data_IF_638624749242
#
_entry.id   IF_638624749242
#
_cell.length_a   1.000
_cell.length_b   1.000
_cell.length_c   1.000
_cell.angle_alpha   90.00
_cell.angle_beta   90.00
_cell.angle_gamma   90.00
#
_symmetry.space_group_name_H-M   'P 1'
#
loop_
_entity.id
_entity.type
_entity.pdbx_description
1 polymer ?
#
# COMPACT_ATOMS: atom_id res chain seq x y z
N UNK A 1 -24.11 9.17 0.46
CA UNK A 1 -22.39 9.91 0.28
C UNK A 1 -22.46 9.47 -1.13
N UNK A 2 -22.40 9.75 -2.19
CA UNK A 2 -21.83 9.35 -3.61
C UNK A 2 -20.30 8.85 -3.45
N UNK A 3 -20.07 7.50 -3.67
CA UNK A 3 -18.78 7.16 -3.22
C UNK A 3 -17.82 7.49 -4.85
N UNK A 4 -17.29 8.30 -4.09
CA UNK A 4 -16.30 9.70 -5.63
C UNK A 4 -15.16 7.91 -5.63
N UNK A 5 -15.13 8.11 -6.80
CA UNK A 5 -13.91 6.57 -7.19
C UNK A 5 -13.06 7.49 -6.97
N UNK A 6 -11.94 6.74 -6.00
CA UNK A 6 -10.55 7.33 -6.05
C UNK A 6 -9.54 7.62 -7.06
N UNK A 7 -9.23 8.70 -7.48
CA UNK A 7 -7.94 8.74 -8.54
C UNK A 7 -6.79 7.91 -8.71
N UNK A 8 -6.48 7.65 -9.60
CA UNK A 8 -4.77 7.10 -9.59
C UNK A 8 -3.70 7.97 -8.89
N UNK A 9 -4.24 9.21 -9.32
CA UNK A 9 -2.93 9.72 -8.68
C UNK A 9 -3.07 10.28 -6.70
N UNK A 10 -4.04 9.73 -6.58
CA UNK A 10 -4.69 9.28 -5.51
C UNK A 10 -3.71 8.08 -4.83
N UNK A 11 -3.73 6.98 -5.22
CA UNK A 11 -3.08 5.88 -4.94
C UNK A 11 -1.70 5.57 -5.22
N UNK A 12 -1.03 6.31 -5.81
CA UNK A 12 0.01 6.61 -7.15
C UNK A 12 0.88 7.22 -5.32
N UNK A 13 0.34 8.31 -4.49
CA UNK A 13 0.90 8.85 -3.35
C UNK A 13 0.45 8.00 -2.28
N UNK A 14 0.21 6.84 -2.56
CA UNK A 14 0.35 6.02 -1.69
C UNK A 14 1.62 4.59 -1.42
N UNK A 15 1.99 4.83 -2.86
CA UNK A 15 3.42 3.70 -2.72
C UNK A 15 4.73 4.65 -1.85
N UNK A 16 5.12 3.38 -1.07
CA UNK A 16 6.44 3.91 -0.48
C UNK A 16 5.76 4.73 1.13
N UNK A 17 4.59 4.65 1.82
CA UNK A 17 3.87 5.47 2.42
C UNK A 17 4.05 4.29 3.53
N UNK A 18 4.05 4.72 4.84
CA UNK A 18 3.96 3.24 5.89
C UNK A 18 2.48 3.94 6.60
N UNK A 19 1.82 2.78 5.79
CA UNK A 19 0.74 2.19 6.12
C UNK A 19 -0.06 2.43 7.11
N UNK A 20 0.80 2.25 8.68
CA UNK A 20 0.43 3.01 10.05
C UNK A 20 0.37 4.17 10.49
N UNK A 21 1.13 5.18 9.18
CA UNK A 21 0.85 6.48 8.82
C UNK A 21 -0.49 7.01 8.22
N UNK A 22 -1.08 6.08 7.82
CA UNK A 22 -2.07 6.91 6.62
C UNK A 22 -3.40 6.99 7.40
N UNK A 23 -3.95 8.32 6.68
CA UNK A 23 -4.83 9.00 7.76
C UNK A 23 -6.28 8.08 6.73
N UNK A 24 -7.30 8.39 7.63
CA UNK A 24 -8.66 7.65 6.95
C UNK A 24 -9.13 7.57 5.69
N UNK A 25 -9.03 8.78 4.89
CA UNK A 25 -9.04 8.50 3.49
C UNK A 25 -8.13 8.01 2.88
N UNK A 26 -6.90 8.24 3.11
CA UNK A 26 -5.70 7.47 2.63
C UNK A 26 -6.16 5.86 3.05
N UNK A 27 -6.54 5.41 4.02
CA UNK A 27 -6.88 4.20 4.24
C UNK A 27 -7.82 3.74 3.35
N UNK A 28 -8.84 4.85 2.74
CA UNK A 28 -10.05 4.24 2.32
C UNK A 28 -9.88 4.05 0.62
N UNK A 29 -8.79 5.01 0.18
CA UNK A 29 -8.29 4.78 -1.00
C UNK A 29 -7.36 3.51 -1.50
N UNK A 30 -6.51 3.00 -0.34
CA UNK A 30 -6.09 1.96 -0.72
C UNK A 30 -6.69 0.66 -0.31
N UNK A 31 -7.94 0.80 0.62
CA UNK A 31 -9.25 -0.55 0.58
C UNK A 31 -10.01 -0.06 -0.73
N UNK A 32 -9.94 0.70 -1.27
CA UNK A 32 -10.89 0.59 -2.64
C UNK A 32 -9.70 -0.10 -3.66
N UNK A 33 -8.67 0.19 -3.92
CA UNK A 33 -7.59 -0.11 -4.94
C UNK A 33 -7.01 -1.87 -4.85
N UNK A 34 -7.27 -2.24 -3.18
CA UNK A 34 -7.11 -3.30 -3.09
C UNK A 34 -8.53 -4.20 -2.99
N UNK A 35 -9.57 -4.01 -3.52
CA UNK A 35 -10.69 -4.73 -3.72
C UNK A 35 -11.14 -4.84 -5.02
N UNK A 36 -10.90 -3.69 -5.74
CA UNK A 36 -11.23 -2.76 -7.19
C UNK A 36 -10.00 -2.96 -8.24
N UNK A 37 -8.67 -2.53 -7.64
CA UNK A 37 -7.63 -2.62 -8.30
C UNK A 37 -7.85 -3.09 -9.77
N UNK A 38 -8.40 -4.32 -10.01
CA UNK A 38 -7.40 -5.20 -10.98
C UNK A 38 -8.86 -4.87 -11.95
N UNK A 39 -9.51 -4.10 -11.89
CA UNK A 39 -10.80 -2.99 -12.62
C UNK A 39 -9.96 -2.02 -13.66
N UNK A 40 -9.12 -1.76 -12.80
CA UNK A 40 -8.46 -0.10 -13.02
C UNK A 40 -6.69 -0.73 -13.58
N UNK A 41 -6.78 -1.97 -13.54
CA UNK A 41 -4.92 -1.83 -13.90
C UNK A 41 -4.33 -1.74 -12.45
N UNK A 42 -4.87 -1.67 -11.73
CA UNK A 42 -4.03 -1.07 -10.17
C UNK A 42 -3.57 -2.63 -9.50
N UNK A 43 -2.60 -3.50 -8.94
CA UNK A 43 -2.53 -3.89 -7.85
C UNK A 43 -1.52 -3.11 -6.29
N UNK A 44 -2.56 -2.92 -5.65
CA UNK A 44 -2.22 -2.44 -3.89
C UNK A 44 -1.50 -3.76 -2.83
N UNK A 45 -0.16 -3.62 -2.58
CA UNK A 45 0.14 -4.53 -1.25
C UNK A 45 0.10 -4.25 -0.52
N UNK A 46 0.38 -4.91 0.57
CA UNK A 46 1.10 -4.22 1.87
C UNK A 46 2.34 -5.32 2.38
N UNK A 47 2.99 -4.78 1.94
CA UNK A 47 4.71 -5.39 2.33
C UNK A 47 5.18 -5.16 3.56
N UNK A 48 5.57 -5.99 4.76
CA UNK A 48 5.99 -5.90 6.10
C UNK A 48 7.74 -5.98 5.41
N UNK A 49 7.95 -4.52 5.62
CA UNK A 49 9.39 -4.53 5.55
C UNK A 49 9.91 -4.15 7.29
N UNK A 50 9.67 -5.45 7.75
CA UNK A 50 10.47 -5.97 9.17
C UNK A 50 11.35 -6.18 8.61
N UNK A 51 12.22 -5.09 9.19
CA UNK A 51 14.09 -5.14 8.64
C UNK A 51 14.91 -6.10 8.90
N UNK A 52 15.85 -6.88 7.53
CA UNK A 52 15.90 -8.46 7.75
C UNK A 52 17.21 -8.37 8.95
N UNK A 53 17.49 -7.25 9.18
CA UNK A 53 18.57 -7.15 10.11
C UNK A 53 18.32 -7.30 11.59
N UNK A 54 17.20 -6.25 11.94
CA UNK A 54 16.21 -6.58 13.02
C UNK A 54 15.40 -7.45 13.26
N UNK A 55 15.09 -8.70 12.21
CA UNK A 55 14.08 -9.82 12.39
C UNK A 55 15.84 -11.07 12.71
N UNK A 56 16.47 -10.89 12.20
CA UNK A 56 17.95 -11.51 12.15
C UNK A 56 18.69 -11.92 13.76
N UNK A 57 18.50 -10.23 13.97
CA UNK A 57 19.27 -9.95 15.68
C UNK A 57 18.01 -10.54 17.15
N UNK A 58 16.80 -10.39 16.37
CA UNK A 58 15.56 -11.42 17.36
C UNK A 58 16.05 -12.57 17.82
N UNK A 59 16.31 -12.26 19.66
CA UNK A 59 17.07 -13.71 20.05
C UNK A 59 15.58 -14.60 20.48
N UNK A 60 14.46 -14.58 19.68
CA UNK A 60 13.33 -15.66 20.61
C UNK A 60 12.49 -15.21 19.11
N UNK A 61 11.77 -16.66 19.20
CA UNK A 61 10.30 -16.10 18.20
C UNK A 61 9.44 -14.78 18.48
N UNK A 62 9.02 -15.22 19.68
CA UNK A 62 8.38 -13.99 20.22
C UNK A 62 8.59 -12.65 19.71
N UNK A 63 9.99 -12.67 19.94
CA UNK A 63 10.67 -10.82 19.64
C UNK A 63 10.59 -10.47 18.07
N UNK A 64 10.82 -12.06 17.27
CA UNK A 64 10.61 -11.92 15.95
C UNK A 64 9.66 -11.37 15.80
N UNK A 65 8.05 -12.47 16.25
CA UNK A 65 6.65 -11.70 16.34
C UNK A 65 5.93 -10.38 16.60
N UNK A 66 7.34 -9.63 17.66
CA UNK A 66 7.26 -8.32 18.15
C UNK A 66 7.37 -7.76 16.72
N UNK A 67 8.52 -7.89 16.57
CA UNK A 67 9.33 -6.86 15.18
C UNK A 67 8.45 -6.51 14.12
N UNK A 68 8.15 -8.35 14.13
CA UNK A 68 7.00 -8.27 12.64
C UNK A 68 5.81 -7.46 12.74
N UNK A 69 5.21 -7.48 14.21
CA UNK A 69 4.01 -6.74 14.60
C UNK A 69 4.40 -5.06 14.46
N UNK A 70 5.73 -4.52 14.96
CA UNK A 70 5.62 -3.29 15.29
C UNK A 70 6.50 -2.64 13.65
N UNK A 71 6.93 -3.31 12.49
CA UNK A 71 7.62 -3.24 11.62
C UNK A 71 6.55 -2.60 10.62
N UNK A 72 6.96 -1.51 10.38
CA UNK A 72 6.23 -0.40 9.49
C UNK A 72 5.60 -0.99 8.18
N UNK A 73 4.53 -1.92 8.37
CA UNK A 73 4.10 -2.41 6.89
C UNK A 73 3.91 -1.15 5.76
N UNK A 74 4.80 -1.39 5.01
CA UNK A 74 5.00 -0.04 3.70
C UNK A 74 4.14 -0.36 2.51
N UNK A 75 3.47 0.46 1.99
CA UNK A 75 2.64 0.27 0.70
C UNK A 75 2.94 -0.07 -0.54
N UNK A 76 2.79 -0.88 -1.01
CA UNK A 76 3.73 -0.82 -2.51
C UNK A 76 2.51 -0.94 -3.20
N UNK A 77 2.40 -0.19 -4.61
CA UNK A 77 1.44 0.08 -5.48
C UNK A 77 1.96 -0.14 -6.94
N UNK A 78 1.41 -0.97 -7.64
CA UNK A 78 1.78 -1.27 -8.88
C UNK A 78 0.98 -0.95 -10.20
N UNK A 79 1.27 -0.05 -10.79
CA UNK A 79 0.22 0.54 -11.86
C UNK A 79 1.04 -0.20 -13.55
N UNK A 80 -0.30 -0.53 -13.73
CA UNK A 80 -0.34 -1.68 -14.78
C UNK A 80 -0.53 -0.75 -16.21
N UNK A 81 0.15 -0.96 -17.53
CA UNK A 81 0.24 -0.52 -18.64
C UNK A 81 -0.85 0.21 -19.16
N UNK A 82 -2.44 -0.36 -18.76
CA UNK A 82 -4.04 0.25 -19.29
C UNK A 82 -4.11 1.60 -18.26
N UNK A 83 -3.89 0.94 -17.16
CA UNK A 83 -3.66 1.96 -16.20
C UNK A 83 -3.14 3.44 -16.35
N UNK A 84 -1.65 3.05 -16.82
CA UNK A 84 -0.73 4.33 -16.98
C UNK A 84 -1.04 4.88 -18.37
N UNK A 85 -1.69 4.72 -19.07
CA UNK A 85 -2.73 5.39 -20.35
C UNK A 85 -3.42 6.13 -20.19
N UNK A 86 -4.48 5.22 -19.61
CA UNK A 86 -5.52 6.00 -18.66
C UNK A 86 -5.14 7.50 -17.98
N UNK A 87 -4.37 7.58 -17.51
CA UNK A 87 -2.99 7.98 -16.25
C UNK A 87 -2.67 9.57 -17.81
N UNK A 88 -2.06 8.62 -18.37
CA UNK A 88 -0.99 9.94 -19.99
C UNK A 88 -2.04 10.62 -20.06
N UNK A 89 -3.34 10.40 -20.34
CA UNK A 89 -4.41 10.78 -21.54
C UNK A 89 -4.84 11.72 -20.39
N UNK A 90 -4.64 12.02 -18.92
CA UNK A 90 -5.55 12.89 -17.97
C UNK A 90 -4.40 13.54 -17.82
N UNK A 91 -3.68 13.63 -18.15
CA UNK A 91 -2.22 14.84 -17.68
C UNK A 91 -1.86 16.10 -18.59
#
# INVERSE_FOLDING_TARGET
MPTLIPTLNDVKSLDGRIYALLSTDEVRVLDFYRTQGRKFDVLVSIVNEADPVELAAARSQNEAVGIKKRANSRVSVTIGPAAELEWAARA
#
